data_IF_984329447695
#
_entry.id   IF_984329447695
#
_cell.length_a   1.000
_cell.length_b   1.000
_cell.length_c   1.000
_cell.angle_alpha   90.00
_cell.angle_beta   90.00
_cell.angle_gamma   90.00
#
_symmetry.space_group_name_H-M   'P 1'
#
loop_
_entity.id
_entity.type
_entity.pdbx_description
1 polymer ?
#
# COMPACT_ATOMS: atom_id res chain seq x y z
N UNK A 1 -0.46 -26.58 -2.28
CA UNK A 1 -0.21 -25.98 -1.46
C UNK A 1 1.04 -24.42 -1.81
N UNK A 2 0.53 -23.40 -2.20
CA UNK A 2 1.43 -21.91 -2.73
C UNK A 2 1.52 -21.27 -1.55
N UNK A 3 2.98 -21.58 -0.64
CA UNK A 3 3.63 -20.70 0.14
C UNK A 3 4.11 -19.66 -0.80
N UNK A 4 3.40 -18.42 0.38
CA UNK A 4 3.74 -17.29 -0.19
C UNK A 4 4.78 -16.71 0.71
N UNK A 5 6.26 -17.19 0.21
CA UNK A 5 7.00 -16.69 0.56
C UNK A 5 7.41 -15.02 0.75
N UNK A 6 6.75 -14.47 1.86
CA UNK A 6 7.44 -13.32 2.12
C UNK A 6 8.61 -13.51 2.51
N UNK A 7 9.56 -12.86 1.47
CA UNK A 7 11.08 -13.40 2.17
C UNK A 7 11.52 -12.34 2.98
N UNK A 8 11.70 -13.17 4.22
CA UNK A 8 12.17 -12.27 4.94
C UNK A 8 13.90 -12.06 4.65
N UNK A 9 14.24 -10.86 4.95
CA UNK A 9 15.88 -10.93 4.88
C UNK A 9 16.94 -11.43 5.49
N UNK A 10 17.29 -12.55 5.59
CA UNK A 10 17.81 -13.60 6.36
C UNK A 10 19.84 -12.70 6.23
N UNK A 11 20.01 -12.14 7.17
CA UNK A 11 21.59 -11.48 7.25
C UNK A 11 22.54 -12.93 7.40
N UNK A 12 22.33 -13.65 7.95
CA UNK A 12 23.02 -15.20 8.56
C UNK A 12 23.44 -16.22 7.23
N UNK A 13 22.77 -15.72 6.05
CA UNK A 13 22.67 -16.72 5.48
C UNK A 13 24.01 -16.35 4.45
N UNK A 14 24.89 -17.08 3.90
CA UNK A 14 25.92 -17.32 3.24
C UNK A 14 25.85 -17.86 1.90
N UNK A 15 24.95 -18.30 1.69
CA UNK A 15 24.11 -19.22 0.89
C UNK A 15 23.57 -17.92 -0.36
N UNK A 16 24.38 -18.00 -1.71
CA UNK A 16 23.58 -17.63 -2.87
C UNK A 16 22.05 -18.48 -3.44
N UNK A 17 21.14 -17.21 -3.22
CA UNK A 17 19.58 -17.82 -3.45
C UNK A 17 20.09 -17.76 -5.02
N UNK A 18 19.12 -18.57 -5.28
CA UNK A 18 18.56 -18.39 -6.79
C UNK A 18 17.01 -17.66 -7.13
N UNK A 19 17.31 -16.48 -7.73
CA UNK A 19 16.16 -15.74 -7.69
C UNK A 19 15.57 -15.86 -9.11
N UNK A 20 13.62 -15.18 -9.33
CA UNK A 20 13.73 -15.36 -10.95
C UNK A 20 14.10 -14.02 -11.30
N UNK A 21 14.78 -13.74 -12.31
CA UNK A 21 15.20 -12.67 -13.35
C UNK A 21 15.04 -12.64 -14.26
N UNK A 22 13.75 -11.90 -14.95
CA UNK A 22 12.65 -12.26 -16.00
C UNK A 22 13.61 -11.02 -17.23
N UNK A 23 14.40 -11.57 -17.78
CA UNK A 23 14.97 -10.42 -19.39
C UNK A 23 14.08 -10.94 -20.36
N UNK A 24 13.10 -11.64 -20.31
CA UNK A 24 11.88 -11.77 -21.60
C UNK A 24 11.53 -10.63 -21.68
N UNK A 25 11.27 -10.25 -23.09
CA UNK A 25 10.69 -9.12 -23.93
C UNK A 25 9.65 -9.28 -23.16
N UNK A 26 8.34 -9.98 -23.07
CA UNK A 26 7.23 -10.11 -22.56
C UNK A 26 7.20 -10.28 -20.83
N UNK A 27 8.30 -9.50 -20.60
CA UNK A 27 8.42 -9.67 -18.63
C UNK A 27 8.31 -10.34 -18.27
N UNK A 28 8.59 -12.06 -18.59
CA UNK A 28 8.23 -13.25 -17.97
C UNK A 28 7.03 -13.99 -17.75
N UNK A 29 5.94 -13.07 -18.76
CA UNK A 29 4.61 -14.01 -19.38
C UNK A 29 4.24 -15.05 -19.58
N UNK A 30 4.69 -16.37 -19.08
CA UNK A 30 4.54 -17.75 -19.60
C UNK A 30 5.43 -18.18 -19.55
N UNK A 31 6.61 -17.79 -18.88
CA UNK A 31 7.98 -18.43 -18.73
C UNK A 31 8.89 -19.28 -18.01
N UNK A 32 8.55 -20.34 -17.87
CA UNK A 32 9.47 -21.83 -17.11
C UNK A 32 10.76 -21.43 -17.20
N UNK A 33 11.54 -21.29 -17.72
CA UNK A 33 13.08 -21.29 -17.89
C UNK A 33 13.87 -20.93 -16.95
N UNK A 34 13.90 -21.98 -15.94
CA UNK A 34 14.69 -22.12 -14.42
C UNK A 34 16.45 -21.60 -15.07
N UNK A 35 17.13 -21.54 -16.02
CA UNK A 35 18.31 -21.60 -16.36
C UNK A 35 18.76 -20.29 -15.79
N UNK A 36 20.26 -20.54 -15.41
CA UNK A 36 20.84 -19.02 -15.53
C UNK A 36 20.96 -18.39 -16.52
N UNK A 37 21.18 -17.01 -16.42
CA UNK A 37 21.10 -15.81 -17.30
C UNK A 37 22.07 -16.41 -18.21
N UNK A 38 23.67 -16.47 -17.84
CA UNK A 38 24.78 -16.94 -19.09
C UNK A 38 24.12 -17.69 -19.37
N UNK A 39 23.22 -19.12 -19.42
CA UNK A 39 22.79 -20.18 -20.50
C UNK A 39 21.61 -19.76 -20.83
N UNK A 40 21.29 -18.30 -21.14
CA UNK A 40 19.94 -17.95 -21.56
C UNK A 40 19.04 -18.09 -21.06
N UNK A 41 19.02 -18.53 -19.75
CA UNK A 41 17.57 -18.44 -18.73
C UNK A 41 17.07 -17.26 -17.77
N UNK A 42 16.49 -17.66 -17.30
CA UNK A 42 15.64 -16.30 -16.39
C UNK A 42 15.77 -16.36 -15.23
N UNK A 43 17.24 -16.87 -14.58
CA UNK A 43 17.31 -17.08 -13.23
C UNK A 43 18.81 -16.17 -12.92
N UNK A 44 19.07 -15.91 -11.90
CA UNK A 44 20.32 -15.16 -11.78
C UNK A 44 20.95 -15.57 -10.12
N UNK A 45 21.82 -15.68 -9.91
CA UNK A 45 22.16 -15.69 -8.30
C UNK A 45 22.07 -14.25 -7.38
N UNK A 46 21.59 -14.61 -6.70
CA UNK A 46 21.34 -13.56 -5.38
C UNK A 46 22.21 -13.33 -4.76
N UNK A 47 23.24 -12.42 -4.55
CA UNK A 47 24.01 -12.25 -3.66
C UNK A 47 23.65 -11.31 -2.42
N UNK A 48 23.11 -11.30 -1.48
CA UNK A 48 22.15 -10.83 -0.72
C UNK A 48 23.13 -9.98 0.15
N UNK A 49 24.35 -10.56 0.94
CA UNK A 49 25.41 -9.85 1.13
C UNK A 49 26.38 -8.75 0.46
N UNK A 50 26.75 -9.50 -0.63
CA UNK A 50 27.04 -7.97 -1.54
C UNK A 50 26.55 -7.04 -1.91
N UNK A 51 24.99 -6.93 -1.97
CA UNK A 51 24.25 -6.49 -2.07
C UNK A 51 23.45 -5.43 -1.05
N UNK A 52 23.42 -5.83 0.16
CA UNK A 52 23.35 -5.11 1.17
C UNK A 52 24.25 -4.32 1.59
N UNK A 53 25.90 -4.50 1.77
CA UNK A 53 26.91 -3.91 1.70
C UNK A 53 26.54 -2.61 0.79
N UNK A 54 26.21 -2.87 -0.49
CA UNK A 54 26.59 -1.86 -1.51
C UNK A 54 25.44 -1.08 -1.43
N UNK A 55 23.77 -1.02 -0.43
CA UNK A 55 23.23 -0.13 -0.83
C UNK A 55 22.93 0.60 0.97
N UNK A 56 24.08 -0.10 2.01
CA UNK A 56 24.50 0.32 2.98
C UNK A 56 25.71 1.96 2.79
N UNK A 57 26.48 1.32 1.99
CA UNK A 57 27.69 2.63 1.31
C UNK A 57 26.79 3.43 0.31
N UNK A 58 25.64 3.32 -0.04
CA UNK A 58 24.71 3.86 -1.09
C UNK A 58 24.14 4.98 -0.01
N UNK A 59 23.63 4.73 1.18
CA UNK A 59 22.74 5.07 2.16
C UNK A 59 23.63 6.20 2.99
N UNK A 60 24.97 5.40 3.20
CA UNK A 60 26.10 5.84 3.80
C UNK A 60 25.30 5.80 5.63
N UNK A 61 24.58 4.58 5.84
CA UNK A 61 23.73 4.22 6.34
C UNK A 61 23.96 2.28 6.92
N UNK A 62 24.33 2.19 8.29
CA UNK A 62 23.91 0.40 8.19
C UNK A 62 21.89 0.18 8.72
N UNK A 63 21.92 -0.81 8.00
CA UNK A 63 20.34 -1.38 8.06
C UNK A 63 20.70 -2.36 9.41
N UNK A 64 19.64 -1.72 10.41
CA UNK A 64 19.11 -2.60 11.85
C UNK A 64 18.92 -3.53 11.19
N UNK A 65 19.13 -4.78 11.87
CA UNK A 65 18.67 -6.23 11.43
C UNK A 65 17.78 -6.25 13.09
N UNK A 66 16.61 -7.09 12.67
CA UNK A 66 15.32 -7.13 13.64
C UNK A 66 15.96 -8.33 13.70
N UNK A 67 15.16 -8.61 15.77
CA UNK A 67 15.54 -9.49 16.15
C UNK A 67 14.12 -10.24 15.90
N UNK A 68 14.46 -11.74 16.19
CA UNK A 68 13.20 -12.68 15.97
C UNK A 68 11.86 -12.36 16.97
N UNK A 69 11.88 -11.56 17.81
CA UNK A 69 10.80 -10.71 18.26
C UNK A 69 10.12 -9.47 17.45
N UNK A 70 10.89 -9.32 16.07
CA UNK A 70 9.99 -8.43 15.15
C UNK A 70 9.79 -6.86 16.04
N UNK A 71 10.77 -6.79 16.76
CA UNK A 71 10.94 -5.40 18.08
C UNK A 71 11.62 -4.65 16.81
N UNK A 72 10.65 -3.29 15.83
CA UNK A 72 10.95 -2.41 15.23
C UNK A 72 11.78 -1.53 15.80
N UNK A 73 12.96 -1.64 16.21
CA UNK A 73 13.56 -0.23 16.56
C UNK A 73 12.90 0.97 16.13
N UNK A 74 12.51 1.70 17.50
CA UNK A 74 11.84 3.18 17.18
C UNK A 74 13.37 4.01 16.98
N UNK A 75 13.49 4.16 15.96
CA UNK A 75 14.41 5.20 14.69
C UNK A 75 14.08 6.62 15.76
N UNK A 76 15.42 6.88 16.22
CA UNK A 76 15.52 8.05 16.87
C UNK A 76 16.03 9.08 15.97
N UNK A 77 15.78 9.12 14.28
CA UNK A 77 15.86 9.72 13.40
C UNK A 77 15.16 10.97 13.02
N UNK A 78 15.88 11.80 13.80
CA UNK A 78 15.33 13.34 13.83
C UNK A 78 13.54 13.43 14.02
N UNK A 79 13.30 13.50 15.46
CA UNK A 79 11.93 13.62 15.90
C UNK A 79 11.09 14.32 15.29
N UNK A 80 10.71 13.84 13.96
CA UNK A 80 10.14 14.37 13.19
C UNK A 80 8.41 13.62 12.51
N UNK A 81 9.34 12.14 12.68
CA UNK A 81 7.77 11.36 12.00
C UNK A 81 8.26 9.86 12.10
N UNK A 82 7.79 9.32 13.04
CA UNK A 82 7.12 7.99 13.39
C UNK A 82 6.03 7.75 13.27
N UNK A 83 6.33 6.74 12.07
CA UNK A 83 4.89 6.04 11.69
C UNK A 83 4.15 5.31 12.79
N UNK A 84 3.22 5.90 12.73
CA UNK A 84 1.62 5.75 13.33
C UNK A 84 1.77 6.47 14.69
N UNK A 85 2.77 7.14 15.07
CA UNK A 85 3.11 8.03 16.72
C UNK A 85 1.92 9.21 16.92
N UNK A 86 1.76 9.52 15.57
CA UNK A 86 0.55 11.08 15.32
C UNK A 86 -0.67 10.12 15.82
N UNK A 87 -0.53 8.49 15.77
CA UNK A 87 -2.52 8.52 16.52
C UNK A 87 -1.88 7.84 17.74
N UNK A 88 -1.35 8.00 18.19
CA UNK A 88 -1.26 7.35 19.82
C UNK A 88 -0.92 8.04 20.69
N UNK A 89 -0.25 9.82 20.24
CA UNK A 89 -0.31 10.34 21.56
C UNK A 89 -1.21 11.62 21.24
N UNK A 90 -2.24 10.98 20.70
CA UNK A 90 -3.93 11.76 20.06
C UNK A 90 -3.22 12.68 19.03
N UNK A 91 -3.87 12.01 18.01
CA UNK A 91 -3.97 12.99 16.74
C UNK A 91 -4.27 14.36 17.18
N UNK A 92 -3.15 15.16 16.59
CA UNK A 92 -3.47 16.48 17.14
C UNK A 92 -4.90 16.63 16.75
N UNK A 93 -5.15 17.73 17.10
CA UNK A 93 -6.60 18.49 16.99
C UNK A 93 -7.14 19.17 15.47
N UNK A 94 -6.28 18.46 15.03
CA UNK A 94 -6.68 18.04 13.13
C UNK A 94 -8.24 17.41 13.33
N UNK A 95 -8.99 18.01 13.48
CA UNK A 95 -10.93 18.09 12.78
C UNK A 95 -10.57 17.40 11.55
N UNK A 96 -11.15 16.46 11.78
CA UNK A 96 -11.04 15.34 10.26
C UNK A 96 -11.37 16.43 9.18
N UNK A 97 -10.96 16.21 8.12
CA UNK A 97 -12.31 17.16 6.52
C UNK A 97 -13.62 16.56 7.09
N UNK A 98 -13.60 15.40 7.62
CA UNK A 98 -15.17 14.66 8.16
C UNK A 98 -16.10 16.09 9.18
N UNK A 99 -14.95 16.60 9.93
CA UNK A 99 -15.72 17.59 10.98
C UNK A 99 -16.24 18.93 10.06
N UNK A 100 -15.09 19.40 9.23
CA UNK A 100 -15.04 20.29 8.23
C UNK A 100 -16.20 20.29 6.89
N UNK A 101 -16.49 19.26 6.64
CA UNK A 101 -17.65 19.04 5.92
C UNK A 101 -18.86 18.46 6.48
N UNK A 102 -18.72 18.33 7.78
CA UNK A 102 -20.52 18.17 8.54
C UNK A 102 -21.03 19.60 8.15
N UNK A 103 -20.95 20.37 7.77
CA UNK A 103 -21.94 21.40 7.36
C UNK A 103 -22.41 21.61 6.65
N UNK A 104 -21.27 21.20 5.12
CA UNK A 104 -21.71 21.24 4.09
C UNK A 104 -22.03 19.96 3.53
N UNK A 105 -22.33 18.74 4.03
CA UNK A 105 -22.80 18.09 4.05
C UNK A 105 -24.42 17.95 4.58
N UNK A 106 -24.61 18.39 5.71
CA UNK A 106 -26.25 18.60 6.16
C UNK A 106 -26.75 19.72 5.22
N UNK A 107 -25.84 21.05 4.44
CA UNK A 107 -26.56 21.61 3.84
C UNK A 107 -27.18 21.17 2.66
N UNK A 108 -26.60 20.02 2.04
CA UNK A 108 -27.15 19.30 0.68
C UNK A 108 -28.13 18.54 1.05
N UNK A 109 -27.71 17.88 1.92
CA UNK A 109 -28.94 16.99 3.06
C UNK A 109 -30.38 17.73 2.76
N UNK A 110 -30.13 18.87 2.80
CA UNK A 110 -31.80 20.19 3.25
C UNK A 110 -32.18 20.02 1.46
N UNK A 111 -30.93 20.61 0.71
CA UNK A 111 -31.43 21.02 -0.30
C UNK A 111 -32.16 19.52 -1.12
N UNK A 112 -31.49 18.53 -1.08
CA UNK A 112 -32.30 17.00 -1.40
C UNK A 112 -33.63 16.95 -1.10
N UNK A 113 -33.64 16.77 -0.02
CA UNK A 113 -34.89 17.20 0.90
C UNK A 113 -35.76 17.91 0.20
N UNK A 114 -35.82 19.12 0.31
CA UNK A 114 -36.25 20.40 -0.54
C UNK A 114 -36.60 20.08 -1.96
N UNK A 115 -35.86 19.16 -2.81
CA UNK A 115 -36.05 18.97 -4.28
C UNK A 115 -36.85 17.69 -4.17
N UNK A 116 -36.75 16.67 -3.41
CA UNK A 116 -36.89 15.02 -3.24
C UNK A 116 -38.83 15.44 -2.82
N UNK A 117 -39.04 16.22 -2.12
CA UNK A 117 -40.65 16.74 -1.73
C UNK A 117 -41.63 16.46 -2.35
N UNK A 118 -41.27 17.87 -3.24
CA UNK A 118 -42.15 17.96 -4.35
C UNK A 118 -42.08 17.14 -5.35
N UNK A 119 -41.17 16.08 -5.81
CA UNK A 119 -41.01 15.08 -6.76
C UNK A 119 -41.98 14.31 -5.96
N UNK A 120 -42.30 13.56 -4.67
CA UNK A 120 -43.06 12.79 -4.48
C UNK A 120 -44.43 13.11 -4.07
N UNK A 121 -44.46 14.31 -3.87
CA UNK A 121 -45.96 14.77 -3.75
C UNK A 121 -46.61 15.36 -5.04
N UNK A 122 -45.75 15.13 -6.46
CA UNK A 122 -46.39 15.05 -7.83
C UNK A 122 -46.98 13.93 -7.89
N UNK A 123 -45.82 12.64 -7.73
CA UNK A 123 -45.75 11.19 -8.00
C UNK A 123 -47.00 11.12 -7.76
N UNK A 124 -47.19 11.31 -6.15
CA UNK A 124 -48.85 11.10 -5.30
C UNK A 124 -50.11 11.74 -5.91
N UNK A 125 -49.96 12.76 -6.82
CA UNK A 125 -50.94 13.59 -6.94
C UNK A 125 -51.93 12.30 -7.93
N UNK A 126 -53.21 12.61 -7.50
CA UNK A 126 -54.58 11.44 -8.36
C UNK A 126 -54.68 11.96 -9.74
N UNK A 127 -53.79 12.81 -10.36
CA UNK A 127 -53.72 13.51 -12.02
C UNK A 127 -52.52 13.89 -12.12
N UNK A 128 -51.56 13.17 -12.72
CA UNK A 128 -50.40 13.33 -13.13
C UNK A 128 -50.77 13.05 -14.74
N UNK A 129 -50.07 14.24 -15.41
CA UNK A 129 -50.25 14.04 -16.63
C UNK A 129 -48.97 13.60 -17.23
N UNK A 130 -47.98 13.14 -16.68
CA UNK A 130 -46.53 12.53 -16.73
C UNK A 130 -47.28 10.93 -16.37
N UNK A 131 -47.46 10.25 -16.91
CA UNK A 131 -47.52 8.60 -16.97
C UNK A 131 -46.15 8.12 -17.20
N UNK A 132 -44.94 7.27 -15.91
CA UNK A 132 -43.74 6.97 -16.10
C UNK A 132 -43.76 7.05 -17.24
N UNK A 133 -42.79 7.18 -18.21
CA UNK A 133 -41.74 6.26 -19.06
C UNK A 133 -41.00 5.11 -18.22
#
# INVERSE_FOLDING_TARGET
MRSRTTSIVSAESEELRKVWYHVCTNRGRGCYNTQLKENGGCTIWYKEKELLSDIEEHLKCNVTQCEPDIKVPVDDFDGKVTYGQRKALGGGNYKSHVDALAPTVLELANLEREVQSPFLHLGYMPNQLFRAF
#
